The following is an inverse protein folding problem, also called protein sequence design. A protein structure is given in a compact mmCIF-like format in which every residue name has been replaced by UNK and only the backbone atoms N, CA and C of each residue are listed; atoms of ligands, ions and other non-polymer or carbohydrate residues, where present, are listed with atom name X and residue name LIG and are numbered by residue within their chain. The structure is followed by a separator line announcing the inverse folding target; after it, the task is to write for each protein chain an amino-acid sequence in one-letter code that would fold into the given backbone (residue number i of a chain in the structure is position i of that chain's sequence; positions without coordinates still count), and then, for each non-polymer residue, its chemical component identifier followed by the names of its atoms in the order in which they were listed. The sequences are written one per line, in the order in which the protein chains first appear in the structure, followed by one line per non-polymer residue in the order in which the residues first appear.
data_IF_886599013640
#
_entry.id   IF_886599013640
#
_cell.length_a   1.000
_cell.length_b   1.000
_cell.length_c   1.000
_cell.angle_alpha   90.00
_cell.angle_beta   90.00
_cell.angle_gamma   90.00
#
_symmetry.space_group_name_H-M   'P 1'
#
loop_
_entity.id
_entity.type
_entity.pdbx_description
1 polymer ?
#
# COMPACT_ATOMS: atom_id res chain seq x y z
N UNK A 1 12.30 -22.25 9.70
CA UNK A 1 11.58 -20.60 9.57
C UNK A 1 11.48 -20.42 8.00
N UNK A 2 10.10 -19.67 7.66
CA UNK A 2 9.76 -19.59 6.50
C UNK A 2 9.37 -17.93 6.51
N UNK A 3 10.02 -16.86 5.78
CA UNK A 3 9.66 -15.48 5.37
C UNK A 3 9.48 -15.37 3.77
N UNK A 4 8.28 -15.10 3.88
CA UNK A 4 7.69 -14.88 2.98
C UNK A 4 6.91 -13.57 2.49
N UNK A 5 6.79 -13.49 1.40
CA UNK A 5 6.30 -12.16 1.05
C UNK A 5 5.27 -12.26 -0.30
N UNK A 6 4.04 -11.50 -0.04
CA UNK A 6 3.05 -11.58 -0.90
C UNK A 6 2.99 -9.87 -1.17
N UNK A 7 3.25 -10.20 -2.98
CA UNK A 7 3.29 -9.27 -3.59
C UNK A 7 2.29 -9.14 -4.84
N UNK A 8 1.96 -7.94 -5.31
CA UNK A 8 1.27 -7.60 -6.48
C UNK A 8 2.16 -7.08 -7.56
N UNK A 9 2.16 -8.27 -8.41
CA UNK A 9 2.94 -8.38 -10.06
C UNK A 9 2.72 -7.25 -11.17
N UNK A 10 1.16 -6.33 -10.80
CA UNK A 10 0.97 -5.43 -11.75
C UNK A 10 0.85 -4.05 -11.07
N UNK A 11 -0.85 -3.99 -11.38
CA UNK A 11 -1.23 -2.61 -11.11
C UNK A 11 -1.59 -2.18 -9.18
N UNK A 12 -1.57 -3.62 -8.70
CA UNK A 12 -2.00 -3.26 -7.25
C UNK A 12 -3.15 -3.61 -6.72
N UNK A 13 -4.29 -4.17 -7.45
CA UNK A 13 -5.47 -5.01 -7.13
C UNK A 13 -6.05 -6.11 -7.60
N UNK A 14 -4.79 -7.02 -7.61
CA UNK A 14 -4.59 -8.20 -8.03
C UNK A 14 -5.18 -9.35 -6.74
N UNK A 15 -5.99 -8.27 -5.62
CA UNK A 15 -6.07 -9.53 -4.60
C UNK A 15 -5.53 -10.05 -3.58
N UNK A 16 -4.25 -9.78 -3.21
CA UNK A 16 -3.27 -9.94 -2.23
C UNK A 16 -4.48 -10.19 -0.83
N UNK A 17 -5.13 -9.45 -0.68
CA UNK A 17 -5.44 -9.22 1.02
C UNK A 17 -6.41 -11.04 1.48
N UNK A 18 -7.26 -11.06 0.44
CA UNK A 18 -7.47 -12.46 0.27
C UNK A 18 -6.50 -13.91 0.19
N UNK A 19 -5.51 -13.64 -0.50
CA UNK A 19 -4.28 -14.68 -0.53
C UNK A 19 -3.47 -14.44 0.79
N UNK A 20 -3.70 -13.16 1.60
CA UNK A 20 -2.64 -12.88 2.82
C UNK A 20 -3.62 -13.79 3.21
N UNK A 21 -5.14 -13.26 3.51
CA UNK A 21 -5.87 -14.39 4.79
C UNK A 21 -5.80 -15.29 5.06
N UNK A 22 -5.80 -15.83 3.70
CA UNK A 22 -5.52 -17.76 3.27
C UNK A 22 -4.39 -17.76 3.88
N UNK A 23 -3.10 -17.37 3.65
CA UNK A 23 -2.18 -17.56 3.96
C UNK A 23 -1.66 -17.11 5.44
N UNK A 24 -1.96 -16.33 6.03
CA UNK A 24 -1.47 -15.80 6.98
C UNK A 24 -1.93 -16.82 8.34
N UNK A 25 -3.39 -17.66 7.88
CA UNK A 25 -3.20 -19.36 8.93
C UNK A 25 -2.18 -20.22 9.33
N UNK A 26 -0.65 -20.12 8.17
CA UNK A 26 0.52 -20.86 8.85
C UNK A 26 1.55 -19.73 8.49
N UNK A 27 1.47 -18.79 8.91
CA UNK A 27 2.33 -17.78 10.08
C UNK A 27 2.14 -17.57 11.12
N UNK A 28 2.90 -17.25 11.40
CA UNK A 28 2.74 -16.55 13.34
C UNK A 28 3.17 -15.16 13.23
N UNK A 29 3.75 -14.51 11.98
CA UNK A 29 3.43 -12.92 12.15
C UNK A 29 3.48 -12.34 10.58
N UNK A 30 2.40 -11.53 10.78
CA UNK A 30 1.99 -10.52 9.69
C UNK A 30 2.82 -9.50 9.55
N UNK A 31 3.39 -8.74 8.67
CA UNK A 31 4.48 -7.26 8.48
C UNK A 31 3.70 -6.38 7.16
N UNK A 32 2.97 -5.42 7.60
CA UNK A 32 2.49 -4.75 6.78
C UNK A 32 4.56 -3.50 6.88
N UNK A 33 5.25 -3.61 5.62
CA UNK A 33 6.07 -2.80 5.38
C UNK A 33 6.46 -1.70 4.80
N UNK A 34 5.49 -1.22 3.88
CA UNK A 34 5.45 0.57 3.11
C UNK A 34 3.77 0.57 2.90
N UNK A 35 3.90 1.57 2.35
CA UNK A 35 2.18 2.24 2.41
C UNK A 35 1.72 2.56 3.55
N UNK A 36 0.69 3.30 3.24
CA UNK A 36 -0.25 4.17 4.48
C UNK A 36 -2.22 3.74 3.84
N UNK A 37 -2.38 4.86 4.36
CA UNK A 37 -4.50 4.50 3.60
C UNK A 37 -4.23 3.86 2.11
N UNK A 38 -3.92 4.46 1.50
CA UNK A 38 -3.59 4.42 0.14
C UNK A 38 -3.99 3.35 -0.61
N UNK A 39 -4.04 2.29 -0.58
CA UNK A 39 -4.05 0.75 -0.14
C UNK A 39 -5.06 0.31 0.70
N UNK A 40 -6.27 -0.41 0.13
CA UNK A 40 -7.35 -0.83 1.17
C UNK A 40 -7.22 -2.57 0.14
N UNK A 41 -7.63 -3.73 1.24
CA UNK A 41 -8.41 -4.72 0.73
C UNK A 41 -9.30 -5.08 1.19
N UNK A 42 -10.60 -5.87 0.57
CA UNK A 42 -11.53 -6.40 1.14
C UNK A 42 -11.32 -7.61 1.86
N UNK A 43 -11.72 -8.35 3.05
CA UNK A 43 -11.64 -9.30 3.63
C UNK A 43 -13.06 -9.76 3.91
N UNK A 44 -13.60 -10.91 3.92
CA UNK A 44 -14.65 -11.36 4.25
C UNK A 44 -14.43 -13.02 4.67
N UNK A 45 -14.81 -12.97 6.08
CA UNK A 45 -14.58 -14.15 6.57
C UNK A 45 -16.02 -14.36 7.84
N UNK A 46 -15.35 -14.64 9.32
CA UNK A 46 -16.89 -15.05 9.89
C UNK A 46 -17.12 -13.67 10.99
N UNK A 47 -16.60 -12.79 10.91
CA UNK A 47 -16.76 -11.39 11.49
C UNK A 47 -17.27 -10.64 10.63
N UNK A 48 -17.60 -11.05 9.49
CA UNK A 48 -18.35 -9.90 8.24
C UNK A 48 -17.20 -9.32 7.08
N UNK A 49 -17.63 -8.52 6.90
CA UNK A 49 -17.04 -7.41 5.58
C UNK A 49 -16.23 -6.93 6.05
N UNK A 50 -14.65 -6.32 5.98
CA UNK A 50 -14.35 -5.34 6.33
C UNK A 50 -13.03 -4.95 4.72
N UNK A 51 -13.29 -3.33 5.07
CA UNK A 51 -11.92 -2.81 4.49
C UNK A 51 -11.00 -2.43 5.51
N UNK A 52 -10.03 -3.34 4.60
CA UNK A 52 -8.93 -2.85 5.57
C UNK A 52 -7.56 -1.95 5.12
N UNK A 53 -7.29 -0.71 5.59
CA UNK A 53 -6.45 0.31 4.99
C UNK A 53 -4.74 -0.38 5.76
N UNK A 54 -5.25 0.37 6.62
CA UNK A 54 -3.76 0.41 7.97
C UNK A 54 -3.15 -0.83 8.49
N UNK A 55 -4.27 -1.84 8.80
CA UNK A 55 -3.87 -3.08 9.83
C UNK A 55 -3.55 -4.34 8.73
N UNK A 56 -2.62 -4.99 9.29
CA UNK A 56 -2.49 -6.04 8.20
C UNK A 56 -3.85 -7.27 8.05
N UNK A 57 -3.50 -7.59 7.06
CA UNK A 57 -4.88 -8.92 6.98
C UNK A 57 -4.93 -9.82 8.15
N UNK A 58 -4.11 -10.78 8.26
CA UNK A 58 -3.77 -10.93 9.48
C UNK A 58 -4.12 -10.76 10.71
N UNK A 59 -4.52 -9.60 10.78
CA UNK A 59 -5.65 -9.48 12.20
C UNK A 59 -6.81 -10.39 13.24
N UNK A 60 -7.11 -10.65 11.72
CA UNK A 60 -8.45 -12.05 12.20
C UNK A 60 -8.21 -13.13 11.85
N UNK A 61 -6.56 -13.29 12.50
CA UNK A 61 -6.19 -14.57 12.73
C UNK A 61 -5.82 -14.63 14.15
N UNK A 62 -6.51 -15.46 15.14
CA UNK A 62 -5.97 -15.87 16.10
C UNK A 62 -4.92 -16.52 16.65
N UNK A 63 -3.82 -15.97 17.24
CA UNK A 63 -2.35 -16.36 17.62
C UNK A 63 -1.28 -15.67 16.55
N UNK A 64 -1.75 -15.17 15.39
CA UNK A 64 -1.15 -14.58 14.97
C UNK A 64 -0.80 -12.84 15.47
N UNK A 65 0.61 -12.23 15.25
CA UNK A 65 0.88 -11.11 15.60
C UNK A 65 1.20 -10.26 14.00
N UNK A 66 0.36 -9.14 14.57
CA UNK A 66 0.87 -8.04 13.35
C UNK A 66 1.38 -6.89 13.79
N UNK A 67 2.05 -6.55 12.85
CA UNK A 67 2.99 -5.49 12.71
C UNK A 67 3.08 -4.36 11.41
N UNK A 68 2.99 -3.07 11.88
CA UNK A 68 2.66 -2.06 11.22
C UNK A 68 4.75 -1.89 11.17
N UNK A 69 5.04 -1.80 9.93
CA UNK A 69 6.84 -1.61 10.21
C UNK A 69 7.04 -0.17 10.10
N UNK A 70 8.44 0.52 10.13
CA UNK A 70 8.74 1.46 9.79
C UNK A 70 8.61 2.20 8.24
N UNK A 71 8.72 1.14 7.61
CA UNK A 71 8.32 1.81 6.09
C UNK A 71 7.12 2.48 5.96
N UNK A 72 5.93 1.76 6.56
CA UNK A 72 4.36 2.63 6.84
C UNK A 72 4.58 3.65 7.22
N UNK A 73 3.68 4.55 6.16
CA UNK A 73 2.77 6.06 6.29
C UNK A 73 1.86 6.07 7.59
N UNK A 74 1.86 6.27 8.82
CA UNK A 74 1.29 5.90 9.78
C UNK A 74 0.12 6.92 10.48
N UNK A 75 -1.29 7.02 9.41
CA UNK A 75 -2.00 7.76 9.91
C UNK A 75 -2.59 7.80 11.00
N UNK A 76 -2.23 8.15 12.24
CA UNK A 76 -3.12 7.83 13.77
C UNK A 76 -4.91 7.51 13.63
N UNK A 77 -5.26 8.52 13.46
CA UNK A 77 -6.85 8.99 12.79
C UNK A 77 -7.22 7.66 12.17
N UNK A 78 -6.82 7.64 11.17
CA UNK A 78 -7.24 6.25 10.14
C UNK A 78 -6.90 4.85 10.80
N UNK A 79 -5.95 5.09 11.44
CA UNK A 79 -6.17 3.61 12.36
C UNK A 79 -6.74 3.29 13.47
N UNK A 80 -6.69 4.33 14.30
CA UNK A 80 -7.90 4.77 15.35
C UNK A 80 -9.66 3.92 14.92
N UNK A 81 -9.68 4.29 14.27
CA UNK A 81 -11.16 4.16 13.33
C UNK A 81 -11.23 2.95 12.90
N UNK A 82 -10.27 2.11 12.35
CA UNK A 82 -10.08 1.09 11.52
C UNK A 82 -9.95 -0.06 12.66
N UNK A 83 -9.28 0.50 14.34
CA UNK A 83 -9.20 -0.58 15.09
C UNK A 83 -10.57 -0.31 16.11
N UNK A 84 -11.09 0.86 15.81
CA UNK A 84 -12.56 0.53 16.44
C UNK A 84 -13.41 0.04 15.47
N UNK A 85 -13.37 -0.03 13.86
CA UNK A 85 -14.93 -0.41 13.11
C UNK A 85 -14.57 -2.51 12.97
N UNK A 86 -12.87 -2.70 13.09
CA UNK A 86 -12.60 -4.32 13.70
C UNK A 86 -13.05 -4.63 14.93
N UNK A 87 -12.83 -3.67 16.08
CA UNK A 87 -12.88 -4.07 17.23
C UNK A 87 -15.06 -4.51 17.38
N UNK A 88 -15.61 -2.73 16.99
CA UNK A 88 -16.83 -3.55 17.49
C UNK A 88 -17.42 -4.63 16.86
N UNK A 89 -17.08 -5.42 15.86
CA UNK A 89 -17.41 -6.75 15.15
C UNK A 89 -16.83 -7.57 16.06
N UNK A 90 -16.18 -7.74 17.45
CA UNK A 90 -15.71 -8.95 18.10
C UNK A 90 -14.51 -9.45 17.60
N UNK A 91 -13.45 -8.45 16.58
CA UNK A 91 -12.33 -9.11 16.13
C UNK A 91 -11.16 -8.74 17.27
N UNK A 92 -10.74 -9.30 18.05
CA UNK A 92 -9.37 -8.63 19.46
C UNK A 92 -8.76 -8.19 19.01
N UNK A 93 -8.22 -6.36 19.17
CA UNK A 93 -7.27 -5.81 19.04
C UNK A 93 -6.43 -5.43 19.96
N UNK A 94 -5.45 -6.01 20.22
CA UNK A 94 -4.60 -5.70 21.44
C UNK A 94 -3.30 -5.51 21.26
N UNK A 95 -2.56 -4.94 22.28
CA UNK A 95 -1.02 -4.68 22.60
C UNK A 95 -0.54 -5.81 22.01
N UNK A 96 -0.94 -7.39 21.97
CA UNK A 96 -0.42 -8.76 22.18
C UNK A 96 -0.36 -8.90 20.47
N UNK A 97 -1.52 -8.96 20.27
CA UNK A 97 -1.31 -9.26 18.39
C UNK A 97 -1.12 -7.94 17.65
N UNK A 98 -1.37 -6.84 18.26
CA UNK A 98 -1.04 -5.94 16.63
C UNK A 98 0.18 -5.17 17.53
N UNK A 99 0.94 -5.04 16.83
CA UNK A 99 2.79 -3.85 17.04
C UNK A 99 2.78 -3.16 16.26
N UNK A 100 3.37 -1.34 16.07
CA UNK A 100 3.45 -0.71 15.89
C UNK A 100 5.12 -0.32 16.06
N UNK A 101 5.86 0.20 14.76
CA UNK A 101 7.47 0.66 14.69
C UNK A 101 6.88 1.85 15.88
N UNK A 102 8.33 1.75 16.57
CA UNK A 102 8.58 3.16 17.11
C UNK A 102 9.15 3.86 16.49
N UNK A 103 10.12 3.66 15.32
CA UNK A 103 10.42 4.02 14.49
C UNK A 103 9.60 4.58 12.52
N UNK A 104 8.27 3.89 12.85
CA UNK A 104 7.14 4.54 12.00
C UNK A 104 7.14 6.25 12.13
N UNK A 105 7.15 6.73 10.74
CA UNK A 105 6.69 8.20 10.66
C UNK A 105 5.25 8.76 10.81
N UNK A 106 4.70 9.30 11.26
CA UNK A 106 3.30 9.59 11.70
C UNK A 106 2.99 10.40 10.19
N UNK A 107 1.90 9.94 9.97
CA UNK A 107 0.88 10.88 8.94
C UNK A 107 0.19 12.11 9.68
N UNK A 108 0.00 13.05 9.46
CA UNK A 108 -0.25 13.96 10.36
C UNK A 108 -1.63 14.81 8.88
N UNK A 109 -2.46 15.54 9.23
CA UNK A 109 -3.59 16.10 8.38
C UNK A 109 -3.01 17.06 7.22
N UNK A 110 -2.03 17.71 7.73
CA UNK A 110 -1.33 18.61 6.41
C UNK A 110 -0.61 18.05 5.26
N UNK A 111 -0.51 16.44 5.49
CA UNK A 111 0.11 15.81 3.98
C UNK A 111 -1.03 15.69 3.46
N UNK A 112 -2.18 15.33 4.15
CA UNK A 112 -3.71 14.59 3.48
C UNK A 112 -3.82 16.03 2.73
N UNK A 113 -3.86 17.30 3.27
CA UNK A 113 -4.06 18.45 2.64
C UNK A 113 -3.28 18.84 1.65
N UNK A 114 -1.83 18.56 1.26
CA UNK A 114 -1.25 18.68 0.39
C UNK A 114 -1.06 18.09 -0.77
N UNK A 115 -1.15 16.84 -0.50
CA UNK A 115 -1.72 15.94 -1.55
C UNK A 115 -3.02 16.10 -2.59
N UNK A 116 -4.21 16.95 -1.92
CA UNK A 116 -5.26 17.91 -2.21
C UNK A 116 -4.61 18.69 -3.18
N UNK A 117 -3.95 19.86 -2.63
CA UNK A 117 -3.82 20.97 -3.09
C UNK A 117 -2.78 20.29 -4.37
N UNK A 118 -2.09 19.28 -3.98
CA UNK A 118 -0.97 19.40 -5.77
C UNK A 118 -1.92 18.79 -6.74
N UNK A 119 -2.75 17.84 -6.40
CA UNK A 119 -3.67 17.35 -7.61
C UNK A 119 -4.16 18.34 -8.20
N UNK A 120 -5.14 19.14 -7.07
CA UNK A 120 -5.62 20.67 -7.79
C UNK A 120 -5.39 21.48 -8.55
N UNK A 121 -3.84 21.65 -8.17
CA UNK A 121 -2.79 22.51 -8.75
C UNK A 121 -2.52 21.86 -10.53
N UNK A 122 -2.27 20.74 -10.20
CA UNK A 122 -2.01 19.73 -11.65
C UNK A 122 -3.04 19.88 -12.84
N UNK A 123 -4.18 20.36 -12.42
CA UNK A 123 -5.50 20.27 -12.91
C UNK A 123 -5.78 18.52 -13.71
N UNK A 124 -5.20 18.94 -15.30
CA UNK A 124 -5.13 17.83 -16.41
C UNK A 124 -3.83 17.32 -16.50
N UNK A 125 -3.17 17.35 -15.51
CA UNK A 125 -2.20 16.35 -15.35
C UNK A 125 -1.79 16.26 -14.16
N UNK A 126 -2.89 15.44 -13.02
CA UNK A 126 -2.98 14.66 -11.97
C UNK A 126 -2.45 13.23 -12.35
N UNK A 127 -1.84 12.84 -10.90
CA UNK A 127 -1.34 11.76 -10.53
C UNK A 127 -2.42 10.81 -10.41
N UNK A 128 -3.21 11.19 -10.21
CA UNK A 128 -4.98 10.35 -9.88
C UNK A 128 -4.23 9.60 -8.22
N UNK A 129 -3.93 10.50 -7.29
CA UNK A 129 -3.15 10.20 -6.30
C UNK A 129 -4.70 9.38 -5.15
N UNK A 130 -4.44 8.68 -4.55
CA UNK A 130 -5.52 8.27 -3.09
C UNK A 130 -6.06 9.75 -2.35
N UNK A 131 -5.34 10.93 -2.50
CA UNK A 131 -5.90 12.10 -1.22
C UNK A 131 -5.42 11.32 -0.01
N UNK A 132 -4.51 10.59 0.04
CA UNK A 132 -4.54 10.16 1.64
C UNK A 132 -3.29 10.66 2.02
N UNK A 133 -2.32 11.70 1.52
CA UNK A 133 -1.40 12.27 2.08
C UNK A 133 -0.21 11.39 2.02
N UNK A 134 -0.48 10.77 1.04
CA UNK A 134 1.09 9.39 1.11
C UNK A 134 2.47 9.96 0.28
N UNK A 135 2.48 10.91 -0.98
CA UNK A 135 3.24 11.79 -1.89
C UNK A 135 4.26 12.45 -0.89
N UNK A 136 2.96 13.81 0.06
CA UNK A 136 3.38 14.50 0.65
C UNK A 136 4.47 14.13 2.39
N UNK A 137 3.90 12.86 2.43
CA UNK A 137 4.60 12.14 3.58
C UNK A 137 5.76 11.83 3.41
N UNK A 138 6.17 10.93 2.08
CA UNK A 138 7.25 10.48 1.60
C UNK A 138 7.91 11.43 1.96
N UNK A 139 7.78 12.51 1.00
CA UNK A 139 8.94 13.14 0.87
C UNK A 139 9.23 14.10 1.92
N UNK A 140 8.50 14.10 3.28
CA UNK A 140 8.76 14.73 3.94
C UNK A 140 9.48 13.85 4.78
N UNK A 141 10.03 12.59 4.73
CA UNK A 141 10.63 12.13 5.68
C UNK A 141 11.81 11.41 4.89
N UNK A 142 11.92 11.83 3.61
CA UNK A 142 12.93 11.70 3.08
C UNK A 142 13.99 13.16 2.95
N UNK A 143 13.10 13.94 3.41
CA UNK A 143 13.47 15.84 3.65
C UNK A 143 13.51 15.67 5.81
N UNK A 144 13.35 14.76 6.04
CA UNK A 144 13.41 14.28 7.68
C UNK A 144 12.04 15.32 8.20
N UNK A 145 11.56 15.88 8.00
CA UNK A 145 10.51 16.65 8.30
C UNK A 145 8.57 15.80 8.78
N UNK A 146 9.35 14.42 9.44
CA UNK A 146 8.29 13.66 10.22
C UNK A 146 8.52 13.71 11.78
N UNK A 147 7.14 13.35 11.79
CA UNK A 147 7.51 13.15 13.77
C UNK A 147 7.47 11.60 13.59
N UNK A 148 8.33 10.66 14.42
CA UNK A 148 8.39 9.31 14.80
C UNK A 148 7.74 8.93 16.16
N UNK A 149 6.70 7.79 15.55
CA UNK A 149 5.74 7.12 16.77
C UNK A 149 6.31 7.18 18.00
N UNK A 150 7.59 6.46 18.07
CA UNK A 150 8.10 6.98 19.36
C UNK A 150 8.07 8.30 20.33
N UNK A 151 8.44 9.46 19.66
CA UNK A 151 8.21 10.55 19.84
C UNK A 151 7.22 11.04 21.19
N UNK A 152 5.82 10.29 20.58
CA UNK A 152 4.63 9.93 21.67
C UNK A 152 5.02 9.97 22.91
N UNK A 153 6.44 8.81 23.66
CA UNK A 153 6.36 8.35 24.42
C UNK A 153 7.36 9.91 25.34
N UNK A 154 7.87 10.99 24.58
CA UNK A 154 9.03 12.48 24.98
C UNK A 154 8.05 13.60 24.66
N UNK A 155 7.00 14.19 25.49
CA UNK A 155 6.49 15.14 25.10
C UNK A 155 6.56 16.72 24.59
N UNK A 156 7.54 16.71 25.68
CA UNK A 156 8.56 18.28 25.77
C UNK A 156 9.49 17.72 24.57
N UNK A 157 9.66 17.10 24.06
CA UNK A 157 11.01 16.78 22.76
C UNK A 157 9.97 16.73 21.33
N UNK A 158 8.83 16.15 21.63
CA UNK A 158 7.70 15.76 20.04
C UNK A 158 6.85 17.66 20.21
N UNK A 159 6.71 18.18 21.40
CA UNK A 159 6.11 19.29 21.31
C UNK A 159 7.23 20.64 20.40
N UNK A 160 8.28 20.31 21.04
CA UNK A 160 9.32 21.16 20.22
C UNK A 160 9.58 20.78 18.62
N UNK A 161 9.56 19.65 18.82
CA UNK A 161 9.60 19.46 17.09
C UNK A 161 8.60 19.27 15.98
N UNK A 162 7.52 19.55 17.01
CA UNK A 162 5.88 19.53 16.19
C UNK A 162 5.87 20.95 15.71
N UNK A 163 6.42 22.08 16.55
CA UNK A 163 6.36 23.34 16.63
C UNK A 163 7.35 23.76 15.39
N UNK A 164 8.81 23.11 14.93
CA UNK A 164 9.43 23.60 14.36
C UNK A 164 9.27 22.77 12.76
N UNK A 165 8.40 22.04 12.91
CA UNK A 165 7.74 21.14 11.66
C UNK A 165 6.98 22.34 11.05
N UNK A 166 5.67 22.54 11.85
CA UNK A 166 4.49 22.88 11.45
C UNK A 166 5.37 24.82 11.16
N UNK A 167 5.95 24.99 11.67
CA UNK A 167 6.47 26.53 11.11
C UNK A 167 6.82 26.31 9.69
N UNK A 168 8.04 24.87 9.46
CA UNK A 168 8.19 24.92 8.00
C UNK A 168 7.06 24.99 7.23
N UNK A 169 6.13 23.79 7.27
CA UNK A 169 5.00 23.51 6.51
C UNK A 169 4.29 24.57 6.36
N UNK A 170 3.82 25.04 7.79
CA UNK A 170 3.16 26.63 6.87
C UNK A 170 3.61 27.44 5.31
N UNK A 171 4.88 27.63 5.69
CA UNK A 171 5.53 28.44 4.52
C UNK A 171 4.83 27.45 3.08
N UNK A 172 5.19 26.08 3.13
CA UNK A 172 4.64 25.04 1.91
C UNK A 172 3.04 25.32 1.48
N UNK A 173 2.79 25.47 2.50
CA UNK A 173 0.96 25.36 2.28
C UNK A 173 0.61 26.72 2.04
N UNK A 174 0.98 27.64 2.32
CA UNK A 174 0.72 29.34 2.29
C UNK A 174 1.30 29.21 0.29
N UNK A 175 2.21 28.47 -0.09
CA UNK A 175 2.92 28.59 -1.34
C UNK A 175 1.80 27.74 -2.41
N UNK A 176 1.14 26.91 -1.71
CA UNK A 176 -0.15 26.56 -2.16
C UNK A 176 -1.52 27.65 -2.48
N UNK A 177 -1.62 28.53 -1.26
CA UNK A 177 -2.76 29.57 -1.52
C UNK A 177 -3.19 29.32 -0.69
N UNK A 178 -3.16 27.88 0.49
CA UNK A 178 -3.71 28.00 1.76
C UNK A 178 -3.21 28.09 2.82
N UNK A 179 -3.84 28.58 4.02
CA UNK A 179 -4.17 28.70 5.19
C UNK A 179 -3.28 28.46 5.65
N UNK A 180 -2.84 28.74 6.91
CA UNK A 180 -1.45 27.99 7.84
C UNK A 180 -2.71 27.10 8.78
N UNK A 181 -1.90 26.24 8.95
CA UNK A 181 -1.92 24.95 10.29
C UNK A 181 -1.91 25.89 11.50
N UNK A 182 -3.11 26.03 12.75
CA UNK A 182 -2.90 26.36 14.06
C UNK A 182 -2.27 25.37 15.02
N UNK A 183 -1.07 25.17 15.65
CA UNK A 183 -0.38 24.95 16.35
C UNK A 183 -0.63 24.04 17.57
N UNK A 184 -1.79 24.58 18.24
CA UNK A 184 -2.79 23.54 19.36
C UNK A 184 -3.56 22.98 18.71
N UNK A 185 -4.16 23.22 17.34
CA UNK A 185 -5.12 21.94 16.52
C UNK A 185 -4.23 21.11 16.17
N UNK A 186 -3.36 20.94 16.00
CA UNK A 186 -2.48 19.74 15.10
C UNK A 186 -1.94 19.20 17.14
N UNK A 187 -1.51 20.19 17.50
CA UNK A 187 -1.04 18.82 18.42
C UNK A 187 -1.88 18.44 19.91
N UNK A 188 -3.45 19.01 19.76
CA UNK A 188 -4.80 18.40 19.86
C UNK A 188 -4.82 16.97 19.77
N UNK A 189 -4.95 17.18 18.45
CA UNK A 189 -5.27 16.31 16.89
C UNK A 189 -4.12 14.94 17.28
N UNK A 190 -3.05 15.33 17.41
CA UNK A 190 -1.75 14.25 17.20
C UNK A 190 -2.47 13.55 18.76
N UNK A 191 -2.23 14.34 20.15
CA UNK A 191 -2.12 14.11 21.17
C UNK A 191 -3.52 12.98 21.19
N UNK A 192 -4.80 13.37 20.39
CA UNK A 192 -6.37 12.61 20.60
C UNK A 192 -5.76 11.00 20.30
N UNK A 193 -5.11 11.18 18.84
CA UNK A 193 -4.89 9.94 18.69
C UNK A 193 -3.62 9.13 18.43
N UNK A 194 -2.67 9.59 18.54
CA UNK A 194 -1.76 9.07 19.17
C UNK A 194 -1.39 8.61 20.56
N UNK A 195 -2.20 9.64 21.57
CA UNK A 195 -2.05 8.48 22.67
C UNK A 195 -2.83 7.68 22.85
N UNK A 196 -3.69 6.88 22.10
CA UNK A 196 -4.44 6.05 21.81
C UNK A 196 -3.31 4.47 21.38
N UNK A 197 -2.91 5.13 20.45
CA UNK A 197 -1.96 3.89 19.76
C UNK A 197 -0.47 3.82 20.80
N UNK A 198 -0.36 4.65 21.96
CA UNK A 198 0.90 4.39 22.70
C UNK A 198 1.21 2.81 23.15
N UNK A 199 0.08 2.12 23.89
CA UNK A 199 0.16 1.04 24.36
C UNK A 199 0.82 -0.27 23.35
N UNK A 200 0.21 0.27 22.11
CA UNK A 200 0.99 -1.20 20.68
C UNK A 200 1.91 -0.59 19.92
N UNK A 201 3.10 0.83 20.53
CA UNK A 201 4.28 0.97 19.88
C UNK A 201 5.21 0.44 20.61
N UNK A 202 6.21 -0.06 19.72
CA UNK A 202 7.29 -0.93 20.51
C UNK A 202 8.45 -0.69 19.51
N UNK A 203 9.62 -1.21 19.77
CA UNK A 203 11.00 -1.90 18.85
C UNK A 203 10.47 -3.02 17.90
N UNK A 204 9.64 -2.45 17.03
CA UNK A 204 9.34 -4.30 16.21
C UNK A 204 10.51 -4.67 15.73
N UNK A 205 11.92 -3.45 15.84
CA UNK A 205 13.41 -4.25 14.75
C UNK A 205 13.64 -5.98 15.74
N UNK A 206 13.20 -5.58 17.30
CA UNK A 206 13.99 -6.10 18.27
C UNK A 206 12.80 -7.17 18.51
N UNK A 207 11.87 -7.09 18.42
CA UNK A 207 10.69 -7.94 18.46
C UNK A 207 10.97 -9.17 17.37
N UNK A 208 11.26 -8.48 16.00
CA UNK A 208 11.20 -9.32 15.10
C UNK A 208 12.41 -10.02 15.42
N UNK A 209 13.62 -9.91 15.38
CA UNK A 209 14.22 -10.84 15.66
C UNK A 209 14.39 -11.65 16.97
N UNK A 210 14.03 -11.57 17.71
CA UNK A 210 13.19 -12.63 19.06
C UNK A 210 12.37 -13.33 18.13
N UNK A 211 11.46 -12.65 17.69
CA UNK A 211 10.61 -14.07 16.90
C UNK A 211 11.38 -14.61 16.00
N UNK A 212 12.09 -14.28 15.34
CA UNK A 212 13.23 -15.08 13.99
C UNK A 212 14.23 -15.86 14.76
N UNK A 213 14.77 -15.61 15.94
CA UNK A 213 15.50 -16.73 16.84
C UNK A 213 14.42 -17.77 17.63
N UNK A 214 13.10 -17.24 18.05
CA UNK A 214 12.35 -18.77 18.19
C UNK A 214 11.44 -19.52 17.24
N UNK A 215 12.42 -19.28 15.62
CA UNK A 215 11.68 -19.86 14.67
C UNK A 215 10.56 -19.00 14.07
N UNK A 216 9.61 -18.42 14.44
CA UNK A 216 8.63 -17.84 13.84
C UNK A 216 8.64 -17.85 12.42
N UNK A 217 8.01 -17.99 12.00
CA UNK A 217 7.32 -17.59 10.37
C UNK A 217 7.05 -16.35 10.08
N UNK A 218 6.98 -15.95 9.14
CA UNK A 218 6.83 -14.48 8.83
C UNK A 218 6.62 -13.93 7.46
N UNK A 219 5.09 -13.39 7.44
CA UNK A 219 4.73 -13.23 6.17
C UNK A 219 4.58 -11.73 6.19
N UNK A 220 5.60 -10.91 4.88
CA UNK A 220 5.41 -9.72 4.61
C UNK A 220 3.84 -9.48 3.74
N UNK A 221 3.21 -8.25 3.69
CA UNK A 221 2.17 -8.11 3.18
C UNK A 221 2.31 -6.74 2.67
N UNK A 222 2.54 -6.88 1.21
CA UNK A 222 2.47 -5.30 0.01
C UNK A 222 1.51 -4.99 0.00
N UNK A 223 0.84 -3.46 -0.05
CA UNK A 223 0.28 -2.79 -0.88
C UNK A 223 0.65 -2.52 -2.07
N UNK A 224 -0.42 -1.95 -3.11
CA UNK A 224 -0.26 -2.42 -4.40
C UNK A 224 0.53 -3.00 -5.02
N UNK A 225 0.97 -2.49 -6.15
CA UNK A 225 2.04 -3.86 -6.96
C UNK A 225 3.01 -3.22 -7.90
N UNK A 226 4.33 -4.35 -8.68
CA UNK A 226 5.30 -3.21 -9.40
C UNK A 226 4.96 -2.46 -9.57
N UNK A 227 4.10 -1.92 -10.61
CA UNK A 227 4.08 -1.11 -11.89
C UNK A 227 3.50 0.09 -11.30
N UNK A 228 3.33 -0.20 -9.99
CA UNK A 228 3.21 1.31 -8.56
C UNK A 228 4.12 1.42 -7.98
N UNK A 229 5.76 0.96 -8.18
CA UNK A 229 6.97 1.22 -7.33
C UNK A 229 7.02 1.97 -7.96
N UNK A 230 7.73 3.03 -6.28
CA UNK A 230 8.25 4.09 -6.72
C UNK A 230 9.81 4.21 -7.63
N UNK A 231 10.19 2.82 -7.83
CA UNK A 231 11.74 3.11 -8.90
C UNK A 231 11.35 2.78 -9.87
N UNK A 232 10.87 0.88 -9.86
CA UNK A 232 10.13 0.21 -11.25
C UNK A 232 9.17 0.33 -11.67
N UNK A 233 8.28 1.12 -11.09
CA UNK A 233 6.74 1.10 -11.80
C UNK A 233 6.77 2.45 -12.88
N UNK A 234 5.48 2.76 -13.35
CA UNK A 234 5.05 3.21 -14.16
C UNK A 234 4.93 5.12 -13.44
N UNK A 235 6.86 5.47 -13.53
CA UNK A 235 6.67 6.62 -13.17
C UNK A 235 6.32 7.94 -14.36
N UNK A 236 5.92 9.00 -13.70
CA UNK A 236 5.37 9.27 -12.27
C UNK A 236 4.35 8.70 -11.80
N UNK A 237 3.20 8.06 -12.67
CA UNK A 237 2.03 7.33 -12.05
C UNK A 237 2.46 6.11 -11.00
N UNK A 238 3.15 6.54 -10.30
CA UNK A 238 3.50 5.48 -9.03
C UNK A 238 3.29 5.90 -7.53
N UNK A 239 3.03 5.24 -6.81
CA UNK A 239 3.53 5.41 -5.21
C UNK A 239 4.24 6.25 -4.65
N UNK A 240 4.39 7.03 -3.64
CA UNK A 240 6.03 7.17 -2.94
C UNK A 240 6.34 5.91 -2.40
N UNK A 241 6.44 4.88 -2.13
CA UNK A 241 6.88 3.90 -1.52
C UNK A 241 7.64 2.85 -2.31
N UNK A 242 8.51 2.03 -1.73
CA UNK A 242 8.91 0.84 -2.17
C UNK A 242 8.25 -0.44 -1.89
N UNK A 243 7.37 -0.73 -2.94
CA UNK A 243 6.31 -2.10 -3.06
C UNK A 243 7.63 -3.60 -2.79
N UNK A 244 8.20 -3.80 -3.75
CA UNK A 244 8.90 -4.74 -3.87
C UNK A 244 9.22 -5.43 -2.64
N UNK A 245 9.16 -7.04 -2.94
CA UNK A 245 9.30 -7.84 -2.18
C UNK A 245 10.90 -7.34 -1.17
N UNK A 246 11.61 -7.46 -2.20
CA UNK A 246 12.95 -6.93 -1.32
C UNK A 246 13.26 -5.56 -0.72
N UNK A 247 12.34 -5.04 -0.69
CA UNK A 247 12.48 -3.84 0.62
C UNK A 247 11.51 -4.33 1.84
N UNK A 248 10.70 -5.20 2.13
CA UNK A 248 10.54 -5.63 2.69
C UNK A 248 11.29 -5.93 4.10
N UNK A 249 11.96 -6.51 4.24
CA UNK A 249 12.84 -6.67 5.44
C UNK A 249 13.09 -5.18 6.03
N UNK A 250 13.71 -4.45 5.06
CA UNK A 250 14.09 -2.71 5.42
C UNK A 250 13.04 -2.15 6.26
N UNK A 251 11.71 -2.26 5.63
CA UNK A 251 10.75 -1.56 5.72
C UNK A 251 9.96 -2.17 7.34
N UNK A 252 9.77 -3.33 7.03
CA UNK A 252 9.66 -4.35 8.83
C UNK A 252 10.63 -3.78 9.99
N UNK A 253 11.68 -3.52 10.12
CA UNK A 253 12.63 -3.17 11.07
C UNK A 253 13.52 -4.69 11.06
N UNK A 254 13.33 -5.23 10.12
CA UNK A 254 14.44 -6.49 10.09
C UNK A 254 15.39 -6.80 8.66
N UNK A 255 16.14 -5.62 8.69
CA UNK A 255 17.05 -5.42 7.20
C UNK A 255 17.40 -6.54 6.81
N UNK A 256 18.19 -7.39 7.77
CA UNK A 256 19.25 -8.75 7.87
C UNK A 256 18.93 -9.88 7.28
N UNK A 257 16.83 -9.48 7.34
CA UNK A 257 16.22 -11.06 6.63
C UNK A 257 16.68 -10.80 5.77
N UNK A 258 16.54 -12.44 5.13
CA UNK A 258 15.95 -13.15 3.40
C UNK A 258 14.92 -13.58 3.04
N UNK A 259 14.46 -13.08 2.23
CA UNK A 259 12.84 -13.70 1.94
C UNK A 259 13.09 -15.57 1.14
N UNK A 260 12.71 -16.64 1.86
CA UNK A 260 12.29 -18.07 1.23
C UNK A 260 11.62 -18.37 0.05
N UNK A 261 10.34 -17.58 0.07
CA UNK A 261 9.93 -17.37 -1.06
C UNK A 261 8.82 -16.29 -1.33
N UNK A 262 8.63 -15.64 -2.49
CA UNK A 262 7.92 -14.66 -3.11
C UNK A 262 6.85 -14.93 -3.70
N UNK A 263 5.81 -14.78 -3.52
CA UNK A 263 3.78 -15.01 -3.72
C UNK A 263 3.62 -14.09 -4.71
N UNK A 264 3.71 -13.83 -5.66
CA UNK A 264 3.42 -13.13 -7.02
C UNK A 264 1.98 -13.17 -7.02
N UNK A 265 1.06 -12.00 -6.63
CA UNK A 265 -0.54 -12.37 -7.11
C UNK A 265 -0.53 -11.68 -8.19
N UNK A 266 -1.08 -12.52 -9.13
CA UNK A 266 -1.68 -11.81 -10.59
C UNK A 266 -2.92 -12.06 -10.89
N UNK A 267 -3.66 -11.35 -11.49
CA UNK A 267 -5.42 -10.94 -11.87
C UNK A 267 -5.15 -11.67 -13.43
N UNK A 268 -5.98 -12.70 -13.37
CA UNK A 268 -6.41 -13.39 -14.86
C UNK A 268 -7.24 -12.69 -15.69
N UNK A 269 -6.71 -11.39 -15.62
CA UNK A 269 -7.24 -9.97 -16.39
C UNK A 269 -6.69 -8.99 -15.87
N UNK A 270 -5.74 -7.67 -16.94
CA UNK A 270 -5.38 -6.87 -16.12
C UNK A 270 -6.25 -5.40 -16.00
N UNK A 271 -6.20 -4.39 -14.61
CA UNK A 271 -7.18 -3.88 -14.18
C UNK A 271 -6.25 -2.90 -14.02
N UNK A 272 -6.32 -1.98 -13.58
CA UNK A 272 -5.55 -0.30 -13.36
C UNK A 272 -6.46 0.65 -12.82
N UNK A 273 -6.31 1.42 -11.55
CA UNK A 273 -6.37 1.92 -10.75
C UNK A 273 -5.57 3.38 -10.56
N UNK A 274 -6.40 3.90 -11.21
CA UNK A 274 -5.96 5.80 -11.24
C UNK A 274 -5.39 6.25 -12.52
N UNK A 275 -4.60 6.98 -12.86
CA UNK A 275 -3.90 7.56 -13.87
C UNK A 275 -2.78 6.58 -14.45
N UNK A 276 -2.71 7.27 -15.63
CA UNK A 276 -0.78 6.54 -16.27
C UNK A 276 -1.42 5.34 -17.46
N UNK A 277 -0.34 5.48 -18.22
CA UNK A 277 -0.25 4.42 -19.28
C UNK A 277 -0.92 3.06 -18.80
N UNK A 278 -1.71 2.30 -19.50
CA UNK A 278 -2.30 1.01 -19.69
C UNK A 278 -2.15 0.33 -21.19
N UNK A 279 -1.44 -0.10 -21.65
CA UNK A 279 -1.04 -0.45 -23.06
C UNK A 279 -2.04 -1.23 -23.41
N UNK A 280 -2.54 -2.47 -22.87
CA UNK A 280 -3.50 -3.12 -22.92
C UNK A 280 -5.14 -2.79 -22.86
N UNK A 281 -5.12 -1.26 -22.64
CA UNK A 281 -6.32 -0.92 -22.11
C UNK A 281 -7.47 -1.07 -23.28
N UNK A 282 -8.87 -2.16 -22.69
CA UNK A 282 -10.46 -1.97 -23.04
C UNK A 282 -11.51 -0.62 -23.28
N UNK A 283 -11.58 -0.53 -24.37
CA UNK A 283 -12.96 0.88 -24.37
C UNK A 283 -13.81 0.01 -24.57
N UNK A 284 -15.05 0.76 -24.21
CA UNK A 284 -16.97 0.11 -25.23
C UNK A 284 -17.48 -0.93 -24.20
N UNK A 285 -18.22 -1.44 -24.94
CA UNK A 285 -19.01 -2.66 -24.28
C UNK A 285 -17.85 -4.15 -23.80
N UNK A 286 -16.86 -4.30 -24.29
CA UNK A 286 -16.27 -5.22 -23.57
C UNK A 286 -15.69 -5.10 -22.49
N UNK A 287 -15.29 -4.02 -22.07
CA UNK A 287 -14.00 -3.28 -21.44
C UNK A 287 -15.71 -3.00 -19.96
N UNK A 288 -17.05 -2.96 -20.34
CA UNK A 288 -17.91 -2.97 -19.18
C UNK A 288 -18.35 -4.34 -18.76
N UNK A 289 -18.47 -4.87 -19.53
CA UNK A 289 -18.60 -6.46 -19.86
C UNK A 289 -17.80 -7.11 -18.53
N UNK A 290 -16.47 -6.88 -19.03
CA UNK A 290 -15.16 -7.30 -17.83
C UNK A 290 -15.47 -6.51 -16.53
N UNK A 291 -15.88 -4.99 -16.81
CA UNK A 291 -15.44 -4.86 -15.28
C UNK A 291 -17.20 -5.00 -14.61
N UNK A 292 -17.81 -5.18 -14.82
CA UNK A 292 -19.21 -5.97 -14.86
C UNK A 292 -18.84 -6.93 -13.80
N UNK A 293 -18.30 -8.43 -14.73
CA UNK A 293 -18.16 -9.62 -14.24
C UNK A 293 -17.24 -9.66 -13.39
N UNK A 294 -16.48 -8.48 -12.93
CA UNK A 294 -14.60 -8.66 -12.28
C UNK A 294 -15.43 -7.56 -11.14
N UNK A 295 -16.82 -7.36 -10.63
CA UNK A 295 -16.81 -6.06 -9.80
C UNK A 295 -15.72 -5.06 -9.45
N UNK A 296 -15.47 -4.49 -11.21
CA UNK A 296 -14.02 -3.73 -10.88
C UNK A 296 -14.47 -2.49 -10.74
N UNK A 297 -14.80 -2.04 -9.50
CA UNK A 297 -14.96 -1.09 -9.03
C UNK A 297 -14.27 0.09 -7.64
N UNK A 298 -14.34 1.07 -7.37
CA UNK A 298 -13.93 1.58 -6.22
C UNK A 298 -14.75 1.27 -5.45
N UNK A 299 -13.88 0.43 -3.79
CA UNK A 299 -14.39 0.18 -2.65
C UNK A 299 -15.39 1.53 -1.75
N UNK A 300 -14.40 2.56 -2.34
CA UNK A 300 -14.88 3.71 -1.26
C UNK A 300 -15.44 5.00 -2.34
N UNK A 301 -15.48 5.00 -3.98
CA UNK A 301 -15.56 5.83 -4.48
C UNK A 301 -16.20 5.13 -5.65
N UNK A 302 -17.00 4.14 -5.93
CA UNK A 302 -17.17 3.21 -6.87
C UNK A 302 -16.96 3.30 -8.23
N UNK A 303 -15.66 4.21 -8.40
CA UNK A 303 -15.14 4.78 -9.69
C UNK A 303 -15.08 3.31 -10.11
N UNK A 304 -15.27 3.17 -11.73
CA UNK A 304 -14.71 2.01 -12.47
C UNK A 304 -13.20 2.23 -12.83
N UNK A 305 -12.65 0.93 -12.25
CA UNK A 305 -11.24 0.64 -13.02
C UNK A 305 -11.20 0.78 -14.30
N UNK A 306 -9.55 0.97 -14.62
CA UNK A 306 -9.61 0.74 -15.38
C UNK A 306 -9.23 -1.24 -16.21
N UNK A 307 -9.52 -1.66 -17.38
CA UNK A 307 -9.63 -2.96 -17.85
C UNK A 307 -9.36 -3.32 -19.07
N UNK A 308 -8.34 -4.14 -18.82
CA UNK A 308 -7.77 -5.11 -20.22
C UNK A 308 -7.84 -6.35 -20.08
N UNK A 309 -6.90 -7.25 -21.20
CA UNK A 309 -6.71 -8.48 -21.41
C UNK A 309 -5.97 -8.90 -20.34
N UNK A 310 -5.28 -10.30 -20.35
CA UNK A 310 -4.04 -10.48 -19.86
C UNK A 310 -2.91 -10.47 -20.25
N UNK A 311 -2.13 -9.29 -19.78
CA UNK A 311 -0.82 -8.77 -19.91
C UNK A 311 0.57 -9.64 -19.84
N UNK A 312 0.83 -10.01 -20.41
CA UNK A 312 2.40 -11.22 -20.19
C UNK A 312 3.72 -9.94 -20.11
N UNK A 313 3.28 -9.20 -21.18
CA UNK A 313 4.60 -8.30 -21.62
C UNK A 313 4.89 -7.66 -19.77
N UNK A 314 3.62 -6.99 -19.16
CA UNK A 314 3.57 -6.23 -18.12
C UNK A 314 3.44 -6.97 -16.74
N UNK A 315 3.12 -8.24 -16.88
CA UNK A 315 3.24 -9.00 -16.03
C UNK A 315 4.32 -10.00 -15.92
N UNK A 316 5.56 -10.30 -16.52
CA UNK A 316 6.67 -11.20 -17.15
C UNK A 316 7.61 -9.70 -16.29
N UNK A 317 7.76 -8.79 -16.53
CA UNK A 317 8.30 -7.50 -15.86
C UNK A 317 8.11 -7.40 -14.35
N UNK A 318 6.83 -7.49 -13.73
CA UNK A 318 5.94 -7.04 -12.58
C UNK A 318 7.11 -8.63 -11.75
N UNK A 319 6.90 -9.81 -12.33
CA UNK A 319 7.79 -11.12 -11.90
C UNK A 319 8.85 -10.97 -12.02
N UNK A 320 9.49 -10.54 -12.85
CA UNK A 320 10.93 -9.74 -12.85
C UNK A 320 11.98 -9.23 -11.49
N UNK A 321 10.70 -7.98 -11.57
CA UNK A 321 11.26 -6.60 -10.39
C UNK A 321 11.21 -7.71 -9.03
N UNK A 322 10.17 -7.52 -8.92
CA UNK A 322 9.65 -8.87 -7.53
C UNK A 322 10.52 -10.24 -7.49
N UNK A 323 11.17 -10.86 -7.92
CA UNK A 323 11.38 -11.60 -7.57
C UNK A 323 10.90 -12.82 -7.35
N UNK A 324 9.25 -13.03 -8.00
CA UNK A 324 8.47 -13.84 -7.37
C UNK A 324 9.22 -14.98 -8.03
N UNK A 325 8.35 -16.02 -7.33
CA UNK A 325 9.42 -17.43 -7.05
C UNK A 325 7.99 -18.57 -7.24
N UNK A 326 6.85 -17.68 -6.58
CA UNK A 326 5.53 -18.42 -6.61
C UNK A 326 4.13 -17.44 -7.60
N UNK A 327 3.54 -17.91 -8.52
CA UNK A 327 2.54 -17.17 -8.81
C UNK A 327 0.87 -17.36 -8.12
N UNK A 328 0.21 -16.92 -7.66
CA UNK A 328 -1.31 -16.85 -7.34
C UNK A 328 -2.01 -16.30 -8.32
N UNK A 329 -2.69 -17.16 -9.12
CA UNK A 329 -3.86 -16.63 -10.17
C UNK A 329 -5.21 -15.98 -9.58
N UNK A 330 -5.79 -15.26 -9.41
CA UNK A 330 -6.68 -14.72 -8.89
C UNK A 330 -7.80 -14.36 -10.08
N UNK A 331 -8.86 -14.07 -9.67
CA UNK A 331 -10.23 -13.88 -10.50
C UNK A 331 -10.56 -14.66 -11.86
N UNK A 332 -9.79 -16.20 -11.81
CA UNK A 332 -9.86 -16.82 -13.31
C UNK A 332 -11.66 -17.07 -13.80
N UNK A 333 -12.09 -17.03 -12.47
CA UNK A 333 -13.83 -17.61 -13.00
C UNK A 333 -14.49 -16.37 -13.58
N UNK A 334 -14.12 -15.16 -13.47
CA UNK A 334 -14.51 -13.60 -14.20
C UNK A 334 -14.48 -13.79 -15.46
N UNK A 335 -13.73 -14.60 -16.34
CA UNK A 335 -13.61 -15.01 -17.62
C UNK A 335 -14.27 -16.15 -18.10
N UNK A 336 -14.87 -16.66 -17.53
CA UNK A 336 -15.71 -17.79 -17.68
C UNK A 336 -16.83 -17.63 -18.87
N UNK A 337 -17.60 -16.53 -18.47
CA UNK A 337 -18.25 -15.96 -20.12
C UNK A 337 -17.61 -15.82 -21.68
N UNK A 338 -16.48 -15.79 -21.73
CA UNK A 338 -15.42 -15.71 -23.12
C UNK A 338 -15.35 -17.43 -23.48
N UNK A 339 -15.86 -17.26 -25.14
CA UNK A 339 -15.32 -18.89 -25.79
C UNK A 339 -13.99 -18.88 -26.14
N UNK A 340 -13.18 -17.44 -25.99
CA UNK A 340 -11.30 -17.15 -26.40
C UNK A 340 -10.95 -16.24 -25.21
N UNK A 341 -9.98 -16.09 -24.52
CA UNK A 341 -9.58 -15.02 -23.74
C UNK A 341 -8.38 -15.07 -24.84
N UNK A 342 -8.63 -13.47 -24.54
CA UNK A 342 -7.57 -12.48 -25.16
C UNK A 342 -6.48 -12.26 -24.17
N UNK A 343 -4.92 -12.17 -24.99
CA UNK A 343 -4.09 -12.05 -24.18
C UNK A 343 -3.04 -11.41 -24.66
N UNK A 344 -2.11 -10.12 -24.08
CA UNK A 344 -1.39 -9.19 -25.23
C UNK A 344 -0.03 -10.46 -24.70
N UNK A 345 0.49 -10.55 -25.78
CA UNK A 345 2.22 -11.35 -25.61
C UNK A 345 3.46 -10.46 -26.09
N UNK A 346 3.27 -9.52 -26.18
CA UNK A 346 3.89 -8.50 -27.08
C UNK A 346 3.05 -7.15 -27.15
N UNK A 347 4.35 -5.97 -27.17
CA UNK A 347 4.13 -5.32 -27.31
C UNK A 347 4.44 -4.43 -29.09
N UNK A 348 3.99 -3.13 -29.15
CA UNK A 348 4.83 -2.58 -30.54
C UNK A 348 5.26 -1.26 -30.35
N UNK A 349 6.60 -1.01 -29.94
CA UNK A 349 6.84 0.59 -29.58
C UNK A 349 8.15 1.02 -30.37
N UNK A 350 7.03 1.60 -30.88
CA UNK A 350 7.92 3.17 -32.23
C UNK A 350 8.22 1.95 -33.75
N UNK A 351 6.97 0.95 -33.30
CA UNK A 351 6.82 0.32 -35.06
C UNK A 351 8.06 -0.63 -34.55
N UNK A 352 8.60 -1.09 -33.72
CA UNK A 352 9.15 -2.30 -33.26
C UNK A 352 8.85 -3.39 -32.39
N UNK A 353 8.43 -4.61 -32.62
CA UNK A 353 8.25 -5.67 -31.71
C UNK A 353 8.42 -6.04 -30.79
N UNK A 354 8.09 -5.91 -29.64
CA UNK A 354 9.15 -6.48 -28.20
C UNK A 354 8.62 -6.91 -27.25
N UNK A 355 8.90 -7.80 -26.10
CA UNK A 355 8.54 -8.54 -25.04
C UNK A 355 8.67 -8.14 -23.88
N UNK A 356 9.69 -6.84 -23.74
CA UNK A 356 10.21 -6.08 -22.75
C UNK A 356 9.49 -4.94 -22.78
N UNK A 357 9.02 -4.78 -21.10
CA UNK A 357 8.04 -3.74 -20.64
C UNK A 357 9.17 -2.77 -20.70
N UNK A 358 8.50 -1.65 -21.63
CA UNK A 358 9.43 -0.50 -22.14
C UNK A 358 9.94 0.45 -20.87
N UNK A 359 10.41 1.72 -21.04
CA UNK A 359 10.49 2.73 -19.99
C UNK A 359 9.46 3.41 -20.44
N UNK A 360 9.14 4.40 -19.04
CA UNK A 360 7.57 4.92 -19.12
C UNK A 360 7.49 5.87 -19.86
N UNK A 361 8.43 6.85 -20.60
CA UNK A 361 7.84 7.57 -21.35
C UNK A 361 7.25 6.77 -22.94
N UNK A 362 7.79 5.72 -22.96
CA UNK A 362 7.68 5.12 -24.43
C UNK A 362 6.28 4.44 -24.27
N UNK A 363 5.84 3.63 -23.19
CA UNK A 363 4.10 3.10 -22.89
C UNK A 363 3.00 3.98 -23.38
N UNK A 364 3.17 5.22 -23.29
CA UNK A 364 2.18 6.01 -24.21
C UNK A 364 1.76 5.52 -25.17
N UNK A 365 2.71 5.50 -26.35
CA UNK A 365 2.58 5.10 -27.39
C UNK A 365 2.40 3.82 -27.93
N UNK A 366 2.95 3.22 -27.03
CA UNK A 366 2.91 1.47 -27.32
C UNK A 366 1.53 0.98 -27.62
N UNK A 367 1.52 -0.26 -28.66
CA UNK A 367 0.30 -1.05 -28.58
C UNK A 367 0.32 -2.05 -28.77
#
# INVERSE_FOLDING_TARGET
MKNCAIVGINWGDEGKGRMVDLLAQDYDVVVRYQGGGNAGHTVINEYGKFALHLLPSGIFRNGVVNILGNGVALDPENLCKEIETVTSKGVPVTPENLKISDRASLLLPWHIALDELEEERLKDKKYGSTKQGIAPFYSDKYLKKTILAGELFYPEYLERHLKDLLEWKNLILTAYGAGPYDFGQVRDHLLEYGNRLKPFICDTGDWLRRARSEGRSILFEAQLGALRDLDYGIYPYTTSSNVLASYAPVGSGLPDARLDEVVGVVKAYSTCVGEGPFVCEWFGEEAERLRRSGEEYGAKTGRPRRVGPFDIVATRYGVQVQGATTIALTKLDVLSYMERIPVCSKYIVNGVETDKFPFPAALRDAK
#
